data_IF_967080695682
#
_entry.id   IF_967080695682
#
_cell.length_a   1.000
_cell.length_b   1.000
_cell.length_c   1.000
_cell.angle_alpha   90.00
_cell.angle_beta   90.00
_cell.angle_gamma   90.00
#
_symmetry.space_group_name_H-M   'P 1'
#
loop_
_entity.id
_entity.type
_entity.pdbx_description
1 polymer ?
#
# COMPACT_ATOMS: atom_id res chain seq x y z
N UNK A 1 -20.69 -26.98 -3.79
CA UNK A 1 -20.04 -26.26 -4.99
C UNK A 1 -20.36 -24.91 -4.53
N UNK A 2 -19.29 -24.06 -3.55
CA UNK A 2 -20.00 -22.57 -2.95
C UNK A 2 -18.72 -21.73 -3.53
N UNK A 3 -18.07 -21.85 -4.49
CA UNK A 3 -16.64 -20.80 -5.04
C UNK A 3 -16.74 -19.78 -6.04
N UNK A 4 -18.26 -19.10 -6.20
CA UNK A 4 -18.14 -18.20 -7.00
C UNK A 4 -18.86 -16.87 -6.50
N UNK A 5 -17.85 -15.62 -5.75
CA UNK A 5 -18.22 -14.36 -5.69
C UNK A 5 -17.49 -13.30 -5.16
N UNK A 6 -16.14 -13.57 -4.97
CA UNK A 6 -15.35 -12.95 -3.96
C UNK A 6 -14.61 -11.81 -4.65
N UNK A 7 -14.59 -12.27 -6.29
CA UNK A 7 -13.03 -12.31 -7.12
C UNK A 7 -13.17 -10.61 -8.05
N UNK A 8 -14.73 -10.14 -7.83
CA UNK A 8 -15.41 -9.36 -7.88
C UNK A 8 -16.13 -7.95 -7.25
N UNK A 9 -14.90 -7.34 -6.49
CA UNK A 9 -15.08 -6.45 -5.54
C UNK A 9 -14.01 -5.37 -5.36
N UNK A 10 -13.44 -5.98 -5.49
CA UNK A 10 -11.91 -4.53 -6.03
C UNK A 10 -11.85 -3.96 -6.95
N UNK A 11 -12.45 -3.81 -7.77
CA UNK A 11 -12.37 -3.17 -9.41
C UNK A 11 -13.73 -2.09 -9.32
N UNK A 12 -14.39 -1.51 -8.57
CA UNK A 12 -15.61 -0.63 -8.67
C UNK A 12 -15.87 0.46 -7.93
N UNK A 13 -14.49 0.55 -6.83
CA UNK A 13 -14.80 1.69 -5.94
C UNK A 13 -14.14 3.19 -6.45
N UNK A 14 -13.86 3.05 -7.72
CA UNK A 14 -13.20 4.49 -7.97
C UNK A 14 -14.36 5.57 -8.87
N UNK A 15 -15.28 4.91 -8.62
CA UNK A 15 -16.39 6.07 -9.54
C UNK A 15 -17.70 6.32 -9.39
N UNK A 16 -17.72 6.55 -7.68
CA UNK A 16 -18.51 7.35 -7.52
C UNK A 16 -18.10 7.87 -5.92
N UNK A 17 -16.98 9.17 -5.83
CA UNK A 17 -16.97 9.81 -4.92
C UNK A 17 -17.10 11.42 -5.20
N UNK A 18 -18.09 11.94 -5.80
CA UNK A 18 -18.66 13.28 -6.19
C UNK A 18 -19.92 13.13 -5.37
N UNK A 19 -20.10 14.29 -4.32
CA UNK A 19 -21.04 14.54 -3.13
C UNK A 19 -21.49 13.87 -1.91
N UNK A 20 -20.33 13.97 -0.48
CA UNK A 20 -20.88 14.42 0.26
C UNK A 20 -20.10 14.80 1.49
N UNK A 21 -19.75 16.37 1.67
CA UNK A 21 -19.23 16.92 3.36
C UNK A 21 -20.63 17.16 3.56
N UNK A 22 -20.42 16.13 5.27
CA UNK A 22 -20.73 16.91 6.03
C UNK A 22 -19.44 17.38 6.80
N UNK A 23 -19.62 18.71 7.85
CA UNK A 23 -18.48 19.44 8.41
C UNK A 23 -18.51 18.81 9.88
N UNK A 24 -17.10 17.69 9.82
CA UNK A 24 -16.54 18.02 11.24
C UNK A 24 -15.39 17.63 11.50
N UNK A 25 -14.23 18.26 10.96
CA UNK A 25 -12.53 18.02 10.16
C UNK A 25 -12.36 17.96 11.87
N UNK A 26 -12.49 17.06 13.30
CA UNK A 26 -11.53 17.58 14.31
C UNK A 26 -10.35 15.71 14.58
N UNK A 27 -11.24 14.96 13.89
CA UNK A 27 -10.33 13.86 14.09
C UNK A 27 -9.23 13.12 12.88
N UNK A 28 -8.41 14.31 12.70
CA UNK A 28 -6.98 14.26 11.91
C UNK A 28 -6.41 15.33 12.73
N UNK A 29 -5.66 14.57 13.78
CA UNK A 29 -4.49 15.10 14.69
C UNK A 29 -3.49 15.39 13.67
N UNK A 30 -3.29 16.68 13.93
CA UNK A 30 -1.83 17.04 13.32
C UNK A 30 -0.48 16.14 13.45
N UNK A 31 -0.75 15.54 12.47
CA UNK A 31 0.43 14.46 11.76
C UNK A 31 1.65 15.62 11.67
N UNK A 32 2.43 15.76 12.62
CA UNK A 32 3.72 16.58 13.12
C UNK A 32 4.87 16.02 11.81
N UNK A 33 4.60 17.16 10.81
CA UNK A 33 5.76 17.05 9.58
C UNK A 33 7.47 16.60 9.55
N UNK A 34 7.51 16.29 10.80
CA UNK A 34 9.22 16.55 11.26
C UNK A 34 9.69 15.59 11.01
N UNK A 35 9.32 14.11 10.38
CA UNK A 35 10.06 13.20 9.89
C UNK A 35 9.39 13.12 8.81
N UNK A 36 10.02 12.70 7.36
CA UNK A 36 9.84 13.02 6.08
C UNK A 36 9.17 11.36 6.26
N UNK A 37 8.26 10.68 6.68
CA UNK A 37 7.55 9.18 6.78
C UNK A 37 7.32 8.64 5.54
N UNK A 38 7.56 7.46 4.57
CA UNK A 38 7.20 7.20 3.99
C UNK A 38 5.74 6.90 3.76
N UNK A 39 5.55 8.09 2.66
CA UNK A 39 4.04 7.88 2.39
C UNK A 39 3.04 6.56 2.16
N UNK A 40 3.78 5.42 2.09
CA UNK A 40 2.83 4.32 2.24
C UNK A 40 2.40 3.81 3.17
N UNK A 41 3.41 4.43 4.46
CA UNK A 41 3.00 4.39 5.85
C UNK A 41 1.59 4.83 6.52
N UNK A 42 1.90 5.92 5.70
CA UNK A 42 0.93 7.13 6.15
C UNK A 42 -0.42 6.49 5.57
N UNK A 43 -0.44 6.27 4.28
CA UNK A 43 -1.46 5.18 3.70
C UNK A 43 -2.52 4.36 4.41
N UNK A 44 -1.37 2.90 4.64
CA UNK A 44 -1.58 2.29 5.67
C UNK A 44 -2.28 2.63 6.90
N UNK A 45 -1.47 3.74 7.48
CA UNK A 45 -2.38 4.19 9.02
C UNK A 45 -3.65 4.83 8.44
N UNK A 46 -3.69 5.84 8.11
CA UNK A 46 -4.81 6.58 7.45
C UNK A 46 -5.88 5.62 7.23
N UNK A 47 -5.83 4.22 5.90
CA UNK A 47 -6.69 3.46 5.89
C UNK A 47 -7.19 2.79 6.93
N UNK A 48 -6.12 2.31 8.43
CA UNK A 48 -6.17 1.49 9.11
C UNK A 48 -7.27 2.40 10.21
N UNK A 49 -7.20 3.34 10.61
CA UNK A 49 -7.97 4.51 11.28
C UNK A 49 -9.66 4.45 10.88
N UNK A 50 -9.66 4.81 8.84
CA UNK A 50 -10.68 4.65 8.17
C UNK A 50 -11.61 3.86 8.95
N UNK A 51 -10.99 2.10 8.84
CA UNK A 51 -12.22 1.14 8.87
C UNK A 51 -12.33 0.81 10.32
N UNK A 52 -11.70 1.27 11.39
CA UNK A 52 -11.69 1.12 12.84
C UNK A 52 -13.02 2.85 12.90
N UNK A 53 -13.05 3.92 12.29
CA UNK A 53 -13.89 4.61 12.43
C UNK A 53 -15.10 4.25 11.95
N UNK A 54 -15.12 3.20 11.06
CA UNK A 54 -16.47 2.92 10.50
C UNK A 54 -16.88 1.49 10.83
N UNK A 55 -16.34 1.37 12.17
CA UNK A 55 -16.73 0.30 13.19
C UNK A 55 -16.01 -1.17 12.74
N UNK A 56 -15.42 -1.24 11.65
CA UNK A 56 -14.73 -2.48 11.58
C UNK A 56 -13.34 -2.81 12.55
N UNK A 57 -13.59 -4.40 12.92
CA UNK A 57 -12.65 -4.34 14.39
C UNK A 57 -10.81 -4.39 13.55
N UNK A 58 -10.03 -4.79 14.20
CA UNK A 58 -8.80 -4.46 13.49
C UNK A 58 -8.54 -6.38 13.06
N UNK A 59 -9.44 -7.14 13.77
CA UNK A 59 -9.17 -8.71 12.46
C UNK A 59 -9.77 -8.86 11.73
N UNK A 60 -10.92 -8.11 11.34
CA UNK A 60 -11.60 -7.65 10.39
C UNK A 60 -11.49 -6.52 9.13
N UNK A 61 -9.99 -5.31 9.83
CA UNK A 61 -9.60 -4.51 8.95
C UNK A 61 -8.87 -5.18 7.86
N UNK A 62 -8.98 -4.62 6.33
CA UNK A 62 -8.00 -5.19 5.41
C UNK A 62 -6.44 -4.05 5.77
N UNK A 63 -6.25 -3.93 6.50
CA UNK A 63 -4.85 -3.91 6.59
C UNK A 63 -4.75 -4.89 7.81
N UNK A 64 -5.07 -5.47 8.36
CA UNK A 64 -5.09 -6.39 9.40
C UNK A 64 -4.32 -5.75 10.48
N UNK A 65 -5.04 -4.38 10.84
CA UNK A 65 -4.73 -3.52 11.76
C UNK A 65 -3.20 -3.17 11.89
N UNK A 66 -2.26 -2.96 10.90
CA UNK A 66 -1.03 -2.75 10.69
C UNK A 66 -1.39 -1.29 10.40
N UNK A 67 0.17 -0.85 11.16
CA UNK A 67 0.43 0.90 10.99
C UNK A 67 1.18 1.18 10.52
N UNK A 68 2.08 0.41 9.72
CA UNK A 68 2.73 0.68 8.37
C UNK A 68 2.77 -0.29 7.57
N UNK A 69 3.44 0.33 6.24
CA UNK A 69 2.90 -0.31 4.85
C UNK A 69 3.56 -2.13 4.48
N UNK A 70 5.51 -2.32 5.91
CA UNK A 70 5.87 -3.63 5.82
C UNK A 70 4.57 -4.39 6.65
N UNK A 71 4.04 -4.20 8.06
CA UNK A 71 3.48 -4.57 8.60
C UNK A 71 1.71 -5.43 8.21
N UNK A 72 1.75 -3.98 6.99
CA UNK A 72 0.29 -4.57 6.10
C UNK A 72 1.03 -5.72 5.42
N UNK A 73 1.90 -5.59 4.70
CA UNK A 73 2.62 -6.64 3.88
C UNK A 73 2.45 -8.38 4.58
N UNK A 74 2.89 -7.82 5.75
CA UNK A 74 3.30 -9.07 6.58
C UNK A 74 1.61 -9.92 7.00
N UNK A 75 0.85 -9.20 7.16
CA UNK A 75 -1.07 -9.49 7.61
C UNK A 75 -1.26 -9.96 6.52
N UNK A 76 -0.76 -9.29 4.85
CA UNK A 76 -2.05 -9.75 3.83
C UNK A 76 -1.84 -11.05 3.49
N UNK A 77 -2.84 -12.29 2.61
CA UNK A 77 -2.66 -12.86 2.40
C UNK A 77 -2.23 -13.30 1.07
N UNK A 78 -1.48 -13.46 0.60
CA UNK A 78 -0.36 -13.60 -0.43
C UNK A 78 0.54 -14.22 -0.93
N UNK A 79 0.84 -14.41 -1.99
CA UNK A 79 1.95 -15.26 -2.17
C UNK A 79 3.07 -14.55 -1.67
N UNK A 80 4.50 -15.35 -1.29
CA UNK A 80 5.72 -14.63 -0.88
C UNK A 80 6.27 -14.30 -2.05
N UNK A 81 6.16 -14.25 -3.19
CA UNK A 81 6.99 -13.80 -4.15
C UNK A 81 6.32 -11.89 -4.56
N UNK A 82 4.81 -11.82 -4.31
CA UNK A 82 4.20 -10.89 -4.33
C UNK A 82 4.57 -9.99 -3.26
N UNK A 83 4.77 -10.46 -2.39
CA UNK A 83 5.36 -10.15 -0.73
C UNK A 83 6.34 -9.27 -1.26
N UNK A 84 7.37 -9.93 -1.81
CA UNK A 84 8.70 -9.60 -1.87
C UNK A 84 8.72 -8.35 -2.89
N UNK A 85 7.98 -8.41 -3.61
CA UNK A 85 7.64 -7.28 -4.93
C UNK A 85 7.10 -5.68 -4.36
N UNK A 86 6.01 -6.01 -3.11
CA UNK A 86 5.43 -4.97 -2.42
C UNK A 86 6.74 -4.34 -1.71
N UNK A 87 7.84 -5.26 -0.54
CA UNK A 87 8.88 -4.99 -0.22
C UNK A 87 9.71 -4.29 -1.13
N UNK A 88 9.98 -4.68 -1.88
CA UNK A 88 10.90 -4.50 -3.08
C UNK A 88 10.39 -2.50 -3.43
N UNK A 89 9.14 -2.53 -3.80
CA UNK A 89 8.53 -1.21 -4.35
C UNK A 89 8.59 -0.39 -2.71
N UNK A 90 8.56 -0.52 -1.77
CA UNK A 90 8.77 -0.09 -0.59
C UNK A 90 10.24 0.75 -0.10
N UNK A 91 11.22 -0.45 -0.45
CA UNK A 91 12.52 0.30 -0.54
C UNK A 91 12.79 1.14 -1.88
N UNK A 92 12.42 0.57 -2.70
CA UNK A 92 12.27 1.84 -3.96
C UNK A 92 12.08 3.09 -3.82
N UNK A 93 10.69 3.53 -2.67
CA UNK A 93 10.14 4.77 -2.74
C UNK A 93 10.98 5.21 -1.60
N UNK A 94 10.99 4.61 -0.61
CA UNK A 94 11.70 5.17 0.82
C UNK A 94 13.15 5.81 0.10
N UNK A 95 14.06 5.07 -0.86
CA UNK A 95 15.29 5.26 -1.11
C UNK A 95 14.94 6.77 -2.28
N UNK A 96 13.92 6.76 -2.74
CA UNK A 96 13.74 8.03 -3.61
C UNK A 96 13.52 9.04 -3.02
N UNK A 97 12.70 8.92 -1.49
CA UNK A 97 12.40 10.78 -0.46
C UNK A 97 14.10 11.01 -0.34
N UNK A 98 15.17 10.38 -0.58
CA UNK A 98 16.27 10.30 0.43
C UNK A 98 17.18 10.91 -0.88
N UNK A 99 17.74 12.07 -0.84
CA UNK A 99 18.54 12.54 -1.89
C UNK A 99 19.69 11.70 -2.17
N UNK A 100 20.82 11.47 -1.14
CA UNK A 100 21.52 10.95 -1.06
C UNK A 100 21.52 8.98 -1.16
N UNK A 101 20.77 8.82 -1.87
CA UNK A 101 20.43 7.85 -2.13
C UNK A 101 19.82 7.08 -3.40
N UNK A 102 20.00 8.76 -4.29
CA UNK A 102 19.87 8.28 -6.00
C UNK A 102 20.76 6.78 -7.24
N UNK A 103 21.55 7.17 -6.15
CA UNK A 103 22.79 6.11 -7.10
C UNK A 103 22.43 4.75 -6.94
N UNK A 104 21.71 4.14 -5.41
CA UNK A 104 21.09 3.12 -4.90
C UNK A 104 19.69 3.07 -5.94
N UNK A 105 19.07 3.95 -6.04
CA UNK A 105 17.33 3.79 -6.90
C UNK A 105 17.72 3.85 -8.13
N UNK A 106 18.48 4.54 -8.53
CA UNK A 106 18.85 3.85 -10.31
C UNK A 106 19.53 2.36 -10.24
N UNK A 107 20.21 2.05 -9.56
CA UNK A 107 20.46 0.58 -9.40
C UNK A 107 19.13 -0.27 -9.57
N UNK A 108 18.50 -0.04 -8.61
CA UNK A 108 17.13 -0.86 -8.41
C UNK A 108 16.28 -0.94 -9.33
N UNK A 109 15.92 0.44 -9.82
CA UNK A 109 14.91 0.12 -10.85
C UNK A 109 15.79 -0.67 -12.41
N UNK A 110 16.95 -0.42 -12.64
CA UNK A 110 17.75 -1.29 -13.70
C UNK A 110 17.24 -2.49 -13.59
N UNK A 111 17.54 -2.88 -12.15
CA UNK A 111 17.28 -4.62 -12.26
C UNK A 111 16.11 -4.92 -12.20
N UNK A 112 15.02 -4.10 -11.20
CA UNK A 112 13.84 -4.45 -11.91
C UNK A 112 12.90 -4.45 -12.89
N UNK A 113 13.69 -3.26 -14.17
CA UNK A 113 13.41 -3.62 -15.47
C UNK A 113 14.17 -4.52 -16.30
N UNK A 114 15.06 -5.12 -15.87
CA UNK A 114 15.91 -6.23 -16.66
C UNK A 114 15.06 -7.12 -15.67
N UNK A 115 14.61 -7.47 -14.78
CA UNK A 115 13.88 -8.62 -14.40
C UNK A 115 12.44 -9.00 -15.38
N UNK A 116 11.91 -7.54 -15.56
CA UNK A 116 10.38 -7.42 -16.10
C UNK A 116 10.74 -7.71 -17.60
N UNK A 117 11.74 -7.18 -18.05
CA UNK A 117 11.75 -7.69 -19.73
C UNK A 117 12.76 -9.30 -19.66
N UNK A 118 13.19 -9.67 -18.92
CA UNK A 118 13.38 -11.08 -18.47
C UNK A 118 12.19 -12.00 -18.95
N UNK A 119 11.54 -11.92 -17.91
CA UNK A 119 10.48 -12.27 -17.11
C UNK A 119 8.85 -12.19 -18.34
N UNK A 120 9.15 -10.93 -19.38
CA UNK A 120 8.65 -10.69 -20.58
C UNK A 120 8.55 -11.12 -22.06
N UNK A 121 10.31 -11.67 -21.56
CA UNK A 121 10.83 -12.35 -22.88
C UNK A 121 10.46 -14.12 -22.82
N UNK A 122 10.76 -14.41 -22.11
CA UNK A 122 10.14 -15.87 -21.54
C UNK A 122 8.73 -16.57 -21.94
N UNK A 123 8.00 -15.76 -21.95
CA UNK A 123 7.00 -16.13 -22.04
C UNK A 123 5.95 -15.75 -23.90
N UNK A 124 6.96 -15.47 -24.89
CA UNK A 124 6.89 -15.96 -26.01
C UNK A 124 7.36 -17.25 -26.49
#
# INVERSE_FOLDING_TARGET
MKNISYTIIFISIVWNCNAQTPENSSILGQTDTTKNKNLLDVQTEVFGQAFTLGGISDKDNPTGGATNYLEMIDNVEAPEELKDQMRQIYNLYDSSLDSTKKTELKIRVSKMLEEAIAKGQIEK
#
